data_IF_444370431558
#
_entry.id   IF_444370431558
#
_cell.length_a   1.000
_cell.length_b   1.000
_cell.length_c   1.000
_cell.angle_alpha   90.00
_cell.angle_beta   90.00
_cell.angle_gamma   90.00
#
_symmetry.space_group_name_H-M   'P 1'
#
loop_
_entity.id
_entity.type
_entity.pdbx_description
1 polymer ?
#
# COMPACT_ATOMS: atom_id res chain seq x y z
N UNK A 1 -15.44 -16.48 3.86
CA UNK A 1 -15.19 -15.07 4.35
C UNK A 1 -15.65 -14.07 2.63
N UNK A 2 -14.93 -14.71 1.87
CA UNK A 2 -15.34 -13.82 0.27
C UNK A 2 -16.79 -14.45 0.15
N UNK A 3 -17.11 -16.06 0.22
CA UNK A 3 -18.29 -16.32 -0.44
C UNK A 3 -19.59 -16.03 0.48
N UNK A 4 -19.80 -15.62 1.94
CA UNK A 4 -20.56 -14.90 2.80
C UNK A 4 -20.98 -13.75 2.46
N UNK A 5 -19.87 -13.10 1.50
CA UNK A 5 -19.97 -11.59 1.44
C UNK A 5 -20.51 -11.50 -0.01
N UNK A 6 -20.82 -12.46 -0.87
CA UNK A 6 -20.91 -12.80 -2.31
C UNK A 6 -20.06 -12.33 -2.86
N UNK A 7 -18.65 -12.14 -2.93
CA UNK A 7 -17.57 -11.54 -3.40
C UNK A 7 -17.31 -12.78 -4.58
N UNK A 8 -17.23 -12.59 -5.70
CA UNK A 8 -16.68 -13.30 -6.58
C UNK A 8 -15.77 -13.11 -7.38
N UNK A 9 -15.54 -11.42 -7.16
CA UNK A 9 -14.24 -10.38 -7.81
C UNK A 9 -13.51 -9.92 -7.01
N UNK A 10 -12.04 -10.55 -6.52
CA UNK A 10 -11.46 -9.56 -5.08
C UNK A 10 -10.37 -9.14 -5.43
N UNK A 11 -10.59 -7.71 -5.10
CA UNK A 11 -9.12 -7.41 -5.29
C UNK A 11 -7.95 -7.66 -3.76
N UNK A 12 -6.85 -7.74 -3.88
CA UNK A 12 -5.75 -7.31 -2.46
C UNK A 12 -4.72 -6.33 -2.91
N UNK A 13 -4.23 -5.89 -1.07
CA UNK A 13 -3.52 -4.59 -1.38
C UNK A 13 -2.60 -4.98 -0.36
N UNK A 14 -1.27 -5.42 -0.18
CA UNK A 14 -0.94 -5.78 0.63
C UNK A 14 -0.03 -4.60 1.25
N UNK A 15 0.12 -4.39 2.63
CA UNK A 15 0.61 -3.31 3.32
C UNK A 15 1.52 -3.68 4.43
N UNK A 16 2.41 -3.08 4.38
CA UNK A 16 3.68 -3.12 5.59
C UNK A 16 3.80 -1.64 6.37
N UNK A 17 2.86 -0.94 5.82
CA UNK A 17 2.91 0.61 6.84
C UNK A 17 1.39 0.86 6.77
N UNK A 18 0.94 1.79 7.78
CA UNK A 18 -0.57 2.08 8.21
C UNK A 18 -0.95 2.95 6.87
N UNK A 19 -2.20 3.07 6.42
CA UNK A 19 -2.27 3.52 5.03
C UNK A 19 -2.68 5.18 5.22
N UNK A 20 -1.97 5.99 4.48
CA UNK A 20 -2.28 6.72 4.33
C UNK A 20 -2.71 7.23 2.65
N UNK A 21 -3.63 8.52 2.16
CA UNK A 21 -3.78 9.03 1.35
C UNK A 21 -4.21 8.11 0.17
N UNK A 22 -2.98 7.66 -0.57
CA UNK A 22 -2.30 7.11 -1.52
C UNK A 22 -2.86 5.61 -1.22
N UNK A 23 -2.92 4.94 -0.58
CA UNK A 23 -3.24 3.43 -0.24
C UNK A 23 -5.02 3.26 0.04
N UNK A 24 -5.40 4.44 0.44
CA UNK A 24 -6.75 4.77 0.44
C UNK A 24 -7.11 4.42 -1.00
N UNK A 25 -6.88 6.05 -1.67
CA UNK A 25 -7.17 6.14 -3.01
C UNK A 25 -7.25 4.48 -4.52
N UNK A 26 -5.73 3.95 -3.67
CA UNK A 26 -5.66 2.60 -4.40
C UNK A 26 -6.37 1.47 -4.14
N UNK A 27 -7.08 1.55 -2.68
CA UNK A 27 -8.35 0.50 -2.47
C UNK A 27 -9.43 0.75 -3.15
N UNK A 28 -9.92 2.45 -3.23
CA UNK A 28 -11.20 2.41 -3.58
C UNK A 28 -10.97 2.57 -5.10
N UNK A 29 -10.01 2.80 -5.91
CA UNK A 29 -10.11 2.21 -7.51
C UNK A 29 -10.30 0.65 -7.43
N UNK A 30 -9.87 0.10 -6.15
CA UNK A 30 -10.23 -1.58 -6.65
C UNK A 30 -11.44 -1.35 -6.08
N UNK A 31 -12.36 -0.74 -5.43
CA UNK A 31 -14.00 -1.40 -5.10
C UNK A 31 -14.68 -0.49 -5.77
N UNK A 32 -13.97 -0.14 -6.83
CA UNK A 32 -15.23 0.93 -7.95
C UNK A 32 -15.18 -0.52 -8.94
N UNK A 33 -14.20 -1.28 -9.09
CA UNK A 33 -13.92 -2.34 -9.90
C UNK A 33 -14.01 -4.02 -10.00
N UNK A 34 -14.36 -4.24 -8.51
CA UNK A 34 -14.21 -5.91 -8.08
C UNK A 34 -15.37 -5.75 -6.81
N UNK A 35 -16.00 -6.59 -6.39
CA UNK A 35 -16.89 -7.13 -5.19
C UNK A 35 -16.21 -6.61 -4.02
N UNK A 36 -15.05 -6.66 -3.80
CA UNK A 36 -14.31 -6.00 -2.30
C UNK A 36 -12.67 -6.18 -2.06
N UNK A 37 -12.57 -5.72 -1.51
CA UNK A 37 -10.59 -5.34 -0.92
C UNK A 37 -10.51 -5.76 0.07
N UNK A 38 -9.71 -6.73 -0.23
CA UNK A 38 -8.98 -7.30 1.14
C UNK A 38 -7.72 -6.21 1.12
N UNK A 39 -7.70 -5.54 2.40
CA UNK A 39 -6.12 -5.35 2.89
C UNK A 39 -5.58 -6.27 3.47
N UNK A 40 -4.86 -6.55 3.03
CA UNK A 40 -3.87 -7.64 3.66
C UNK A 40 -2.13 -7.29 4.44
N UNK A 41 -2.60 -6.97 5.43
CA UNK A 41 -1.81 -6.42 6.46
C UNK A 41 -0.45 -7.10 6.75
N UNK A 42 0.69 -7.04 6.66
CA UNK A 42 1.89 -8.04 7.29
C UNK A 42 1.62 -8.13 8.38
N UNK A 43 1.64 -9.08 9.58
CA UNK A 43 2.06 -9.06 10.73
C UNK A 43 3.15 -9.79 11.38
N UNK A 44 3.77 -9.92 10.77
CA UNK A 44 5.67 -11.01 10.80
C UNK A 44 6.70 -9.73 10.65
N UNK A 45 7.49 -10.49 10.82
CA UNK A 45 8.79 -9.52 11.17
C UNK A 45 8.84 -8.82 10.25
N UNK A 46 9.64 -7.28 10.77
CA UNK A 46 9.69 -6.07 9.55
C UNK A 46 11.23 -5.73 9.91
N UNK A 47 11.57 -4.52 9.13
CA UNK A 47 12.91 -3.72 9.23
C UNK A 47 12.54 -3.36 10.75
N UNK A 48 13.79 -2.97 11.61
CA UNK A 48 13.85 -1.90 12.97
C UNK A 48 13.37 -0.65 12.18
N UNK A 49 12.65 0.42 12.58
CA UNK A 49 12.08 1.40 12.60
C UNK A 49 10.69 1.29 11.83
N UNK A 50 10.05 0.56 11.55
CA UNK A 50 8.78 0.14 11.09
C UNK A 50 8.04 0.60 12.40
N UNK A 51 6.61 0.38 12.37
CA UNK A 51 5.37 0.51 13.14
C UNK A 51 4.78 -0.67 13.74
N UNK A 52 4.90 -0.88 14.65
CA UNK A 52 4.17 -2.28 15.31
C UNK A 52 3.26 -3.23 14.73
N UNK A 53 2.54 -4.33 14.43
CA UNK A 53 1.60 -4.39 13.77
C UNK A 53 0.58 -4.32 14.33
N UNK A 54 0.44 -4.27 15.44
CA UNK A 54 -0.87 -4.07 16.52
C UNK A 54 -1.49 -2.60 16.15
N UNK A 55 -0.39 -1.42 16.16
CA UNK A 55 -0.31 0.25 15.92
C UNK A 55 -0.97 0.30 14.60
N UNK A 56 -0.26 -0.64 13.69
CA UNK A 56 -0.76 -0.54 11.71
C UNK A 56 -2.05 -0.85 11.96
N UNK A 57 -2.59 -1.98 12.54
CA UNK A 57 -3.59 -3.03 11.77
C UNK A 57 -5.00 -1.80 12.63
N UNK A 58 -4.60 -1.08 13.99
CA UNK A 58 -5.70 -0.75 14.51
C UNK A 58 -5.91 0.82 13.42
N UNK A 59 -4.43 1.58 13.06
CA UNK A 59 -4.84 2.44 12.02
C UNK A 59 -5.15 1.84 10.83
N UNK A 60 -5.41 1.13 10.87
CA UNK A 60 -6.10 0.74 8.91
C UNK A 60 -7.53 0.23 9.63
N UNK A 61 -7.61 0.08 10.42
CA UNK A 61 -9.31 -0.47 10.68
C UNK A 61 -9.94 0.81 11.15
N UNK A 62 -9.24 1.68 11.83
CA UNK A 62 -10.05 3.16 11.62
C UNK A 62 -10.11 3.84 10.65
N UNK A 63 -9.37 3.80 9.35
CA UNK A 63 -9.30 3.93 8.05
C UNK A 63 -10.37 3.62 7.39
N UNK A 64 -10.79 2.14 7.88
CA UNK A 64 -11.83 1.34 6.81
C UNK A 64 -13.23 1.71 7.62
N UNK A 65 -13.44 1.68 9.10
CA UNK A 65 -14.63 2.28 9.67
C UNK A 65 -14.99 3.11 9.45
N UNK A 66 -14.27 4.47 9.21
CA UNK A 66 -14.96 5.78 8.60
C UNK A 66 -14.47 6.62 7.50
N UNK A 67 -14.04 5.79 6.04
CA UNK A 67 -13.98 6.08 5.09
C UNK A 67 -14.29 4.97 4.14
N UNK A 68 -14.81 3.70 4.18
CA UNK A 68 -15.08 2.95 3.61
C UNK A 68 -16.71 2.41 3.30
N UNK A 69 -17.07 2.31 2.69
CA UNK A 69 -18.88 1.57 2.68
C UNK A 69 -18.70 0.16 3.65
N UNK A 70 -18.99 0.40 4.11
CA UNK A 70 -19.58 -1.15 5.08
C UNK A 70 -19.23 -2.64 4.22
N UNK A 71 -18.58 -3.09 4.76
CA UNK A 71 -18.58 -4.86 4.20
C UNK A 71 -18.09 -4.88 2.65
N UNK A 72 -17.23 -3.59 2.15
CA UNK A 72 -16.48 -3.71 0.51
C UNK A 72 -14.96 -3.93 0.90
N UNK A 73 -14.76 -3.64 2.32
CA UNK A 73 -13.51 -3.78 2.53
C UNK A 73 -13.27 -4.71 3.72
N UNK A 74 -12.18 -5.31 4.08
CA UNK A 74 -11.87 -6.31 4.90
C UNK A 74 -10.20 -6.23 5.11
N UNK A 75 -9.66 -5.96 6.44
CA UNK A 75 -8.13 -6.22 7.10
C UNK A 75 -8.43 -7.35 7.21
N UNK A 76 -7.36 -7.98 6.99
CA UNK A 76 -6.57 -9.83 7.58
C UNK A 76 -4.88 -9.44 7.89
N UNK A 77 -4.81 -10.25 9.26
CA UNK A 77 -3.28 -9.96 9.79
C UNK A 77 -2.77 -11.30 8.64
N UNK A 78 -1.51 -11.12 7.77
CA UNK A 78 -0.79 -11.91 6.68
C UNK A 78 0.69 -12.52 7.65
N UNK A 79 0.82 -13.58 8.05
CA UNK A 79 1.92 -13.53 9.41
C UNK A 79 2.98 -13.77 8.16
N UNK A 80 3.62 -13.08 6.92
CA UNK A 80 4.44 -13.15 6.48
C UNK A 80 5.95 -11.81 6.58
N UNK A 81 7.00 -12.46 6.44
CA UNK A 81 8.35 -11.43 6.72
C UNK A 81 8.42 -11.07 5.52
N UNK A 82 8.33 -9.97 5.32
CA UNK A 82 9.12 -9.21 4.20
C UNK A 82 10.83 -9.90 4.13
N UNK A 83 10.88 -9.88 2.37
CA UNK A 83 12.09 -10.32 1.99
C UNK A 83 12.65 -8.94 0.76
N UNK A 84 12.11 -8.19 0.81
CA UNK A 84 12.53 -6.88 0.01
C UNK A 84 13.14 -7.40 -1.27
N UNK A 85 12.51 -8.48 -1.94
CA UNK A 85 13.48 -8.94 -3.48
C UNK A 85 11.97 -8.25 -4.56
N UNK A 86 11.47 -7.10 -4.53
CA UNK A 86 10.98 -5.98 -5.11
C UNK A 86 9.97 -6.93 -6.00
N UNK A 87 10.70 -7.15 -7.80
CA UNK A 87 9.91 -7.99 -8.90
C UNK A 87 9.27 -9.31 -8.65
N UNK A 88 10.60 -9.89 -7.82
CA UNK A 88 10.28 -11.68 -7.42
C UNK A 88 9.58 -11.68 -6.01
N UNK A 89 9.11 -11.07 -5.22
CA UNK A 89 8.25 -10.73 -4.25
C UNK A 89 6.92 -10.33 -4.53
N UNK A 90 6.81 -9.59 -5.34
CA UNK A 90 5.67 -9.17 -6.60
C UNK A 90 4.73 -10.43 -6.70
N UNK A 91 5.50 -11.23 -7.56
CA UNK A 91 4.88 -12.49 -7.97
C UNK A 91 4.79 -13.59 -7.22
N UNK A 92 5.73 -13.38 -5.72
CA UNK A 92 5.36 -14.13 -4.55
C UNK A 92 4.06 -14.05 -3.86
N UNK A 93 4.12 -12.85 -3.85
CA UNK A 93 2.60 -12.18 -3.26
C UNK A 93 1.40 -12.26 -4.05
N UNK A 94 1.79 -11.88 -5.13
CA UNK A 94 0.63 -12.52 -5.93
C UNK A 94 -0.12 -13.70 -5.82
N UNK A 95 1.15 -15.07 -5.83
CA UNK A 95 0.44 -16.45 -5.76
C UNK A 95 -0.21 -16.66 -4.05
N UNK A 96 0.54 -16.24 -3.82
CA UNK A 96 0.01 -16.25 -1.77
C UNK A 96 -1.57 -15.88 -1.98
N UNK A 97 -2.17 -14.49 -3.41
CA UNK A 97 -3.57 -14.47 -2.94
C UNK A 97 -4.21 -14.96 -3.59
N UNK A 98 -3.72 -15.43 -4.81
CA UNK A 98 -4.24 -16.69 -5.22
C UNK A 98 -4.73 -17.86 -4.49
N UNK A 99 -3.73 -18.43 -3.21
CA UNK A 99 -3.88 -19.31 -2.75
C UNK A 99 -4.82 -18.58 -1.58
N UNK A 100 -5.34 -17.56 -1.38
CA UNK A 100 -6.47 -16.72 -0.46
C UNK A 100 -8.27 -17.40 -1.50
N UNK A 101 -7.92 -16.97 -2.49
CA UNK A 101 -9.25 -16.65 -3.82
C UNK A 101 -9.54 -15.24 -3.98
N UNK A 102 -8.19 -14.78 -4.18
CA UNK A 102 -7.88 -13.25 -4.53
C UNK A 102 -7.71 -13.29 -6.05
N UNK A 103 -8.53 -12.29 -6.92
CA UNK A 103 -8.54 -12.50 -8.24
C UNK A 103 -7.60 -11.26 -9.22
N UNK A 104 -7.49 -10.47 -7.94
CA UNK A 104 -6.71 -9.43 -8.57
C UNK A 104 -5.64 -8.50 -7.16
N UNK A 105 -4.16 -8.42 -7.19
CA UNK A 105 -3.14 -8.02 -6.71
C UNK A 105 -3.33 -6.52 -7.14
N UNK A 106 -3.28 -5.39 -6.46
CA UNK A 106 -2.89 -4.31 -6.78
C UNK A 106 -1.31 -4.11 -6.35
N UNK A 107 -0.34 -3.70 -7.45
CA UNK A 107 0.77 -3.33 -6.77
C UNK A 107 1.00 -1.92 -7.69
N UNK A 108 1.60 -1.36 -6.66
CA UNK A 108 1.88 -0.09 -7.15
C UNK A 108 3.19 0.51 -7.28
N UNK A 109 3.87 1.40 -7.13
CA UNK A 109 5.28 2.25 -7.52
C UNK A 109 6.32 1.29 -6.07
N UNK A 110 7.17 0.77 -6.29
CA UNK A 110 8.36 0.25 -5.62
C UNK A 110 7.74 -0.61 -4.51
N UNK A 111 6.99 -1.32 -5.56
CA UNK A 111 6.72 -2.98 -4.39
C UNK A 111 7.57 -3.58 -3.94
N UNK A 112 7.69 -4.04 -2.82
CA UNK A 112 8.10 -4.71 -2.12
C UNK A 112 9.91 -4.35 -2.22
N UNK A 113 10.29 -3.26 -2.94
CA UNK A 113 11.71 -2.96 -3.01
C UNK A 113 12.28 -2.62 -1.65
N UNK A 114 13.57 -2.38 -2.54
CA UNK A 114 14.51 -1.62 -1.10
C UNK A 114 15.45 -0.63 -1.82
N UNK A 115 16.04 0.60 -1.11
CA UNK A 115 16.40 1.22 -1.76
C UNK A 115 16.56 1.63 -2.94
N UNK A 116 17.51 1.34 -4.13
CA UNK A 116 17.78 1.59 -5.68
C UNK A 116 17.20 0.58 -6.06
N UNK A 117 17.54 -0.58 -5.76
CA UNK A 117 18.17 -1.76 -6.08
C UNK A 117 16.93 -2.09 -7.49
N UNK A 118 16.11 -1.65 -7.03
CA UNK A 118 14.43 -2.11 -8.64
C UNK A 118 14.63 -0.65 -9.07
N UNK A 119 14.33 -0.92 -10.10
CA UNK A 119 13.33 0.09 -10.44
C UNK A 119 11.57 0.16 -10.41
N UNK A 120 11.56 1.55 -10.21
CA UNK A 120 10.15 2.13 -9.50
C UNK A 120 8.90 1.06 -9.95
N UNK A 121 8.56 0.75 -11.65
CA UNK A 121 8.15 -0.29 -11.98
C UNK A 121 8.67 -1.94 -12.29
N UNK A 122 9.19 -1.94 -11.79
CA UNK A 122 10.20 -3.71 -12.31
C UNK A 122 9.27 -4.52 -11.46
N UNK A 123 8.49 -4.36 -10.75
CA UNK A 123 7.69 -5.25 -9.71
C UNK A 123 6.33 -5.45 -10.66
N UNK A 124 6.02 -4.54 -11.51
CA UNK A 124 4.65 -4.67 -12.11
C UNK A 124 5.06 -5.14 -13.50
N UNK A 125 6.44 -4.64 -14.31
CA UNK A 125 6.80 -5.63 -15.55
C UNK A 125 6.82 -6.83 -15.25
N UNK A 126 7.66 -7.32 -14.39
CA UNK A 126 8.14 -9.17 -14.36
C UNK A 126 6.60 -9.68 -14.69
N UNK A 127 5.07 -9.20 -14.30
CA UNK A 127 4.06 -9.71 -14.33
C UNK A 127 3.71 -9.84 -16.49
N UNK A 128 4.52 -9.36 -17.41
CA UNK A 128 4.45 -9.08 -18.43
C UNK A 128 5.26 -10.37 -19.02
N UNK A 129 6.37 -10.49 -18.15
CA UNK A 129 7.32 -11.46 -18.53
C UNK A 129 6.83 -12.92 -18.18
N UNK A 130 5.83 -13.28 -17.87
CA UNK A 130 5.52 -15.01 -17.30
C UNK A 130 4.96 -15.31 -18.52
N UNK A 131 5.75 -16.35 -19.01
CA UNK A 131 5.41 -17.15 -20.20
C UNK A 131 4.02 -17.63 -20.27
N UNK A 132 3.22 -16.90 -21.18
CA UNK A 132 1.40 -17.88 -21.39
C UNK A 132 1.48 -18.91 -22.17
N UNK A 133 1.60 -19.75 -20.84
CA UNK A 133 1.77 -20.94 -21.16
C UNK A 133 0.20 -21.34 -21.98
N UNK A 134 -0.27 -22.37 -22.99
CA UNK A 134 -1.57 -22.58 -23.57
C UNK A 134 -2.19 -23.47 -22.38
N UNK A 135 -1.55 -24.02 -21.27
CA UNK A 135 -1.48 -24.89 -20.16
C UNK A 135 -2.40 -23.90 -18.90
N UNK A 136 -3.74 -23.33 -18.69
CA UNK A 136 -4.06 -22.81 -18.04
C UNK A 136 -3.83 -22.90 -16.23
N UNK A 137 -3.81 -24.38 -16.54
CA UNK A 137 -2.93 -25.01 -14.98
C UNK A 137 -1.65 -24.27 -14.71
N UNK A 138 -1.05 -23.76 -15.43
CA UNK A 138 0.05 -23.04 -14.95
C UNK A 138 0.09 -22.16 -15.14
N UNK A 139 -1.10 -21.21 -15.19
CA UNK A 139 -1.06 -19.65 -15.19
C UNK A 139 -1.09 -19.13 -13.89
N UNK A 140 -0.39 -17.81 -13.70
CA UNK A 140 -0.76 -17.15 -12.62
C UNK A 140 -2.26 -16.64 -12.62
N UNK A 141 -3.07 -17.00 -11.91
CA UNK A 141 -4.64 -16.48 -12.18
C UNK A 141 -5.32 -14.88 -11.61
N UNK A 142 -4.06 -15.09 -10.32
CA UNK A 142 -4.19 -13.46 -9.53
C UNK A 142 -3.57 -12.46 -10.51
N UNK A 143 -4.08 -11.75 -11.41
CA UNK A 143 -3.80 -10.68 -11.87
C UNK A 143 -3.25 -9.45 -11.18
N UNK A 144 -2.39 -8.95 -11.81
CA UNK A 144 -1.25 -7.40 -11.26
C UNK A 144 -2.84 -6.59 -11.88
N UNK A 145 -3.29 -5.50 -10.84
CA UNK A 145 -3.85 -4.45 -11.48
C UNK A 145 -2.80 -3.20 -10.99
N UNK A 146 -1.93 -2.78 -11.89
CA UNK A 146 -0.84 -2.38 -12.17
C UNK A 146 -1.40 -0.46 -12.10
N UNK A 147 -0.92 0.08 -10.83
CA UNK A 147 -1.44 1.64 -10.79
C UNK A 147 -0.50 2.38 -10.92
N UNK A 148 -0.43 3.66 -11.56
CA UNK A 148 0.75 4.24 -11.36
C UNK A 148 1.20 4.92 -10.32
N UNK A 149 1.98 5.70 -10.30
CA UNK A 149 2.58 6.76 -9.46
C UNK A 149 1.28 7.69 -8.75
N UNK A 150 1.46 7.69 -7.68
CA UNK A 150 0.03 8.61 -6.86
C UNK A 150 0.63 9.65 -5.72
N UNK A 151 -0.15 10.85 -5.88
CA UNK A 151 0.15 11.92 -5.38
C UNK A 151 -1.20 12.98 -4.54
N UNK A 152 -1.10 13.97 -3.79
CA UNK A 152 -1.82 14.68 -3.86
C UNK A 152 -1.85 15.77 -4.79
N UNK A 153 -3.31 16.29 -5.61
CA UNK A 153 -2.21 17.37 -6.47
C UNK A 153 -3.30 18.07 -5.68
N UNK A 154 -2.67 19.64 -5.89
CA UNK A 154 -3.39 21.08 -5.60
C UNK A 154 -4.47 21.51 -6.18
N UNK A 155 -4.09 21.64 -7.47
CA UNK A 155 -5.09 22.10 -8.27
C UNK A 155 -6.46 21.16 -8.88
N UNK A 156 -6.35 19.64 -8.35
CA UNK A 156 -7.67 18.78 -8.48
C UNK A 156 -8.19 18.79 -7.40
N UNK A 157 -7.57 19.27 -6.17
CA UNK A 157 -7.74 19.28 -4.81
C UNK A 157 -8.27 17.68 -4.45
N UNK A 158 -6.91 16.91 -4.64
CA UNK A 158 -7.70 15.55 -4.90
C UNK A 158 -6.30 14.36 -5.01
N UNK A 159 -6.61 13.32 -4.86
CA UNK A 159 -5.74 12.53 -4.73
C UNK A 159 -5.83 11.76 -6.50
N UNK A 160 -4.77 11.55 -6.72
CA UNK A 160 -4.78 11.42 -8.38
C UNK A 160 -3.30 10.69 -8.97
N UNK A 161 -3.18 10.12 -9.80
CA UNK A 161 -2.14 9.53 -10.70
C UNK A 161 -1.51 10.59 -12.15
N UNK A 162 0.04 9.85 -12.26
CA UNK A 162 0.27 10.41 -13.68
C UNK A 162 -0.71 10.32 -15.05
N UNK A 163 -1.10 8.89 -14.50
CA UNK A 163 -2.66 8.46 -15.71
C UNK A 163 -3.99 9.71 -15.54
N UNK A 164 -4.00 10.24 -14.63
CA UNK A 164 -5.16 11.13 -14.17
C UNK A 164 -5.54 12.33 -13.89
N UNK A 165 -4.11 12.99 -13.87
CA UNK A 165 -3.63 14.06 -13.79
C UNK A 165 -2.70 14.98 -14.77
N UNK A 166 -3.56 16.01 -15.27
CA UNK A 166 -2.79 16.65 -16.19
C UNK A 166 -2.10 17.80 -15.79
N UNK A 167 -1.97 18.05 -14.47
CA UNK A 167 -1.28 19.37 -13.94
C UNK A 167 -0.07 19.05 -13.48
N UNK A 168 1.29 20.23 -13.78
CA UNK A 168 2.41 19.92 -13.31
C UNK A 168 2.88 19.27 -12.11
N UNK A 169 4.17 18.88 -12.00
CA UNK A 169 4.98 18.29 -10.81
C UNK A 169 4.63 19.32 -9.56
N UNK A 170 4.48 20.70 -10.09
CA UNK A 170 4.70 21.55 -9.08
C UNK A 170 3.71 21.65 -7.88
N UNK A 171 2.46 21.23 -8.64
CA UNK A 171 0.81 20.64 -7.97
C UNK A 171 1.22 19.70 -7.08
N UNK A 172 1.76 18.38 -7.43
CA UNK A 172 1.84 17.70 -7.07
C UNK A 172 2.70 17.43 -5.25
N UNK A 173 2.03 16.55 -4.61
CA UNK A 173 2.12 16.58 -3.06
C UNK A 173 2.49 15.11 -3.15
N UNK A 174 4.00 14.34 -3.20
CA UNK A 174 4.41 13.15 -2.54
C UNK A 174 4.09 12.61 -1.70
N UNK A 175 3.11 11.30 -1.05
CA UNK A 175 2.82 10.89 0.03
C UNK A 175 4.08 9.67 0.07
N UNK A 176 4.70 9.51 1.51
CA UNK A 176 5.39 8.54 1.70
C UNK A 176 5.45 8.34 2.92
N UNK A 177 5.29 7.33 3.00
CA UNK A 177 5.34 6.21 4.15
C UNK A 177 6.57 6.77 5.16
N UNK A 178 7.76 6.85 4.69
CA UNK A 178 9.17 6.82 5.13
C UNK A 178 9.29 8.24 5.72
N UNK A 179 8.40 9.75 5.36
CA UNK A 179 8.67 11.06 5.48
C UNK A 179 7.69 10.69 6.11
N UNK A 180 6.64 10.16 6.79
CA UNK A 180 5.58 10.52 7.78
C UNK A 180 6.29 9.25 9.05
N UNK A 181 6.60 8.84 8.94
CA UNK A 181 7.20 7.76 10.12
C UNK A 181 8.43 8.95 10.75
N UNK A 182 9.43 9.89 9.67
CA UNK A 182 10.18 10.62 10.15
C UNK A 182 9.61 11.67 10.74
N UNK A 183 8.42 12.06 10.25
CA UNK A 183 7.57 13.43 10.87
C UNK A 183 7.52 12.91 12.10
N UNK A 184 6.84 12.01 12.68
CA UNK A 184 6.13 11.51 13.43
C UNK A 184 7.15 11.19 14.64
N UNK A 185 8.46 10.53 13.98
CA UNK A 185 9.39 10.42 15.30
C UNK A 185 10.40 11.48 15.82
N UNK A 186 10.02 12.67 15.00
CA UNK A 186 10.91 13.86 15.29
C UNK A 186 9.42 14.99 16.07
N UNK A 187 8.37 14.61 15.85
CA UNK A 187 7.25 15.67 16.21
C UNK A 187 7.64 16.73 15.57
N UNK A 188 7.52 16.25 14.08
CA UNK A 188 7.40 17.46 13.14
C UNK A 188 6.01 18.16 12.77
N UNK A 189 5.56 18.69 11.69
CA UNK A 189 4.65 18.85 11.13
C UNK A 189 4.79 17.97 10.09
N UNK A 190 3.02 17.19 9.84
CA UNK A 190 2.98 16.27 8.57
C UNK A 190 2.22 17.35 7.74
N UNK A 191 2.91 17.07 6.59
CA UNK A 191 2.33 17.77 5.41
C UNK A 191 1.02 17.40 5.09
N UNK A 192 0.11 18.35 4.77
CA UNK A 192 -1.13 18.62 4.52
C UNK A 192 -1.91 17.37 3.51
N UNK A 193 -2.50 17.33 3.37
CA UNK A 193 -3.38 15.58 2.90
C UNK A 193 -2.64 14.66 3.06
N UNK A 194 -1.98 14.15 3.60
CA UNK A 194 -1.18 13.06 3.71
C UNK A 194 -1.77 11.54 4.08
N UNK A 195 -3.04 12.05 5.51
CA UNK A 195 -4.13 11.01 5.83
C UNK A 195 -4.93 11.56 6.55
N UNK A 196 -5.64 10.86 6.85
CA UNK A 196 -6.98 10.70 8.09
C UNK A 196 -6.62 11.69 9.50
N UNK A 197 -7.33 12.46 9.22
CA UNK A 197 -6.99 12.86 10.78
C UNK A 197 -7.01 11.78 11.88
N UNK A 198 -8.02 11.12 12.21
CA UNK A 198 -8.34 9.68 12.93
C UNK A 198 -7.39 8.95 12.94
N UNK A 199 -6.43 8.68 11.83
CA UNK A 199 -5.46 7.58 11.58
C UNK A 199 -4.26 8.11 12.01
N UNK A 200 -4.10 9.96 11.82
CA UNK A 200 -2.57 10.50 12.08
C UNK A 200 -2.74 10.93 13.51
N UNK A 201 -4.19 11.06 14.18
CA UNK A 201 -4.01 10.70 15.89
C UNK A 201 -4.01 9.83 16.35
N UNK A 202 -4.38 8.66 15.69
CA UNK A 202 -3.58 7.13 16.39
C UNK A 202 -2.30 7.37 16.22
N UNK A 203 -1.82 7.27 15.54
CA UNK A 203 0.03 7.76 15.08
C UNK A 203 0.15 8.42 16.00
N UNK A 204 -0.12 9.53 15.78
CA UNK A 204 1.03 10.70 17.00
C UNK A 204 0.85 10.18 18.29
N UNK A 205 -0.33 9.40 19.00
CA UNK A 205 -0.56 9.29 20.56
C UNK A 205 0.62 7.54 20.59
N UNK A 206 0.86 7.03 19.80
CA UNK A 206 1.83 6.27 19.54
C UNK A 206 3.13 6.36 20.10
N UNK A 207 3.59 7.07 19.08
CA UNK A 207 4.63 7.90 18.81
C UNK A 207 5.03 9.04 20.55
N UNK A 208 4.08 9.78 20.98
CA UNK A 208 4.56 10.14 21.71
C UNK A 208 4.16 9.21 23.33
N UNK A 209 3.95 8.12 23.28
CA UNK A 209 4.09 7.15 24.30
C UNK A 209 5.47 6.71 24.59
N UNK A 210 6.25 6.69 23.27
CA UNK A 210 7.54 6.24 23.18
C UNK A 210 8.16 6.19 24.26
N UNK A 211 9.45 5.66 25.10
CA UNK A 211 10.38 6.25 25.61
C UNK A 211 11.12 6.85 24.99
N UNK A 212 11.87 6.61 23.77
CA UNK A 212 12.83 6.26 23.10
C UNK A 212 12.71 6.42 21.73
N UNK A 213 13.32 7.78 21.39
CA UNK A 213 12.92 7.75 19.56
C UNK A 213 13.59 7.09 18.72
N UNK A 214 12.71 6.63 17.89
CA UNK A 214 12.97 5.70 16.56
C UNK A 214 13.18 6.56 15.27
N UNK A 215 15.12 5.68 15.22
CA UNK A 215 15.58 6.28 14.38
C UNK A 215 14.52 5.59 12.91
N UNK A 216 15.02 6.49 11.86
CA UNK A 216 14.37 6.33 10.72
C UNK A 216 15.18 6.82 9.43
N UNK A 217 15.72 5.74 9.24
CA UNK A 217 16.61 5.72 7.75
C UNK A 217 16.32 5.98 6.68
N UNK A 218 16.45 7.59 5.74
CA UNK A 218 15.93 7.96 4.95
C UNK A 218 16.85 7.00 3.28
N UNK A 219 16.52 6.20 2.64
CA UNK A 219 17.28 5.55 1.45
C UNK A 219 16.20 5.31 0.56
N UNK A 220 16.95 5.72 -1.01
CA UNK A 220 16.53 5.66 -2.23
C UNK A 220 15.28 6.28 -2.55
N UNK A 221 14.40 5.71 -3.37
CA UNK A 221 13.21 5.92 -3.82
C UNK A 221 11.97 6.23 -3.20
N UNK A 222 12.39 5.70 -1.49
CA UNK A 222 11.49 6.23 -0.83
C UNK A 222 11.33 7.96 -0.46
N UNK A 223 12.41 8.21 -0.53
CA UNK A 223 13.10 10.09 -0.30
C UNK A 223 11.67 10.57 -1.10
N UNK A 224 11.23 10.29 -2.10
CA UNK A 224 9.91 10.72 -2.53
C UNK A 224 10.87 11.95 -3.99
N UNK A 225 11.81 12.40 -4.07
CA UNK A 225 12.17 13.52 -4.60
C UNK A 225 12.36 13.34 -6.13
N UNK A 226 12.33 11.95 -6.38
CA UNK A 226 12.71 11.82 -7.86
C UNK A 226 11.95 11.56 -8.89
N UNK A 227 10.72 12.72 -9.16
CA UNK A 227 9.82 12.67 -10.29
C UNK A 227 10.45 13.20 -11.85
#
# INVERSE_FOLDING_TARGET
>A
MFDERGWANVAALQLRNPMHRSHEFLAKIAVEVCDGVLIHSLIGNLKPGDIPAPVRVKAIDILIENYFVKDNVINSGYPLDMRYAGPREGLLHATFRQNYGVNYMLIGRDHAGVGDFYGLFEAQDIFDRIPKTGDDAKDLLCKPMKIDWTFYCSECDGMASLRTCCHDKESRVILSSTKLRKALSEGADIVDHFGRDEVLDHLKEYYAGLTEKVEVKMQGAASGDTM
#
